data_IF_527141287096
#
_entry.id   IF_527141287096
#
_cell.length_a   1.000
_cell.length_b   1.000
_cell.length_c   1.000
_cell.angle_alpha   90.00
_cell.angle_beta   90.00
_cell.angle_gamma   90.00
#
_symmetry.space_group_name_H-M   'P 1'
#
loop_
_entity.id
_entity.type
_entity.pdbx_description
1 polymer ?
#
# COMPACT_ATOMS: atom_id res chain seq x y z
N UNK A 1 -4.61 15.18 0.77
CA UNK A 1 -4.08 14.08 0.08
C UNK A 1 -3.19 13.29 1.07
N UNK A 2 -3.14 12.19 1.20
CA UNK A 2 -1.69 11.81 1.92
C UNK A 2 -0.54 11.51 1.24
N UNK A 3 0.67 12.08 1.19
CA UNK A 3 1.65 11.40 0.41
C UNK A 3 2.54 10.41 1.11
N UNK A 4 2.79 9.37 0.18
CA UNK A 4 3.23 7.97 1.05
C UNK A 4 4.00 8.19 1.29
N UNK A 5 4.91 8.82 0.51
CA UNK A 5 6.47 9.32 0.95
C UNK A 5 6.88 10.10 2.43
N UNK A 6 5.96 10.80 3.19
CA UNK A 6 6.09 11.24 4.10
C UNK A 6 5.47 10.10 5.31
N UNK A 7 4.53 9.76 4.98
CA UNK A 7 3.67 8.61 5.97
C UNK A 7 4.89 7.89 5.62
N UNK A 8 5.79 7.01 5.95
CA UNK A 8 6.40 6.39 6.87
C UNK A 8 6.78 5.38 8.17
N UNK A 9 5.44 5.82 9.39
CA UNK A 9 5.51 5.35 10.57
C UNK A 9 4.04 4.64 10.48
N UNK A 10 3.62 3.55 9.35
CA UNK A 10 2.31 2.98 9.52
C UNK A 10 2.42 1.80 10.80
N UNK A 11 4.00 1.29 11.08
CA UNK A 11 4.09 0.88 12.73
C UNK A 11 3.77 1.23 13.47
N UNK A 12 4.36 2.45 13.40
CA UNK A 12 3.98 3.07 15.10
C UNK A 12 2.28 3.57 15.12
N UNK A 13 1.71 3.99 14.22
CA UNK A 13 0.45 4.51 13.80
C UNK A 13 -1.05 3.24 14.20
N UNK A 14 -0.35 1.41 13.44
CA UNK A 14 -1.22 1.21 13.83
C UNK A 14 -1.06 0.04 15.06
N UNK A 15 -0.04 0.31 16.00
CA UNK A 15 0.36 -0.34 16.95
C UNK A 15 -0.58 0.68 18.13
N UNK A 16 -0.17 2.11 17.96
CA UNK A 16 -1.22 2.89 19.18
C UNK A 16 -3.03 2.30 18.86
N UNK A 17 -3.15 2.45 17.27
CA UNK A 17 -4.26 2.08 17.55
C UNK A 17 -4.88 0.74 17.79
N UNK A 18 -4.29 0.31 17.58
CA UNK A 18 -4.25 -0.96 18.34
C UNK A 18 -4.27 -1.60 19.94
N UNK A 19 -2.89 -1.12 20.26
CA UNK A 19 -3.08 -0.97 21.76
C UNK A 19 -4.74 -0.27 22.06
N UNK A 20 -5.16 1.43 21.56
CA UNK A 20 -6.46 1.79 22.17
C UNK A 20 -7.59 0.84 21.98
N UNK A 21 -7.78 0.31 20.85
CA UNK A 21 -8.72 -0.90 20.72
C UNK A 21 -8.49 -2.17 21.49
N UNK A 22 -7.26 -2.67 22.08
CA UNK A 22 -7.44 -3.39 23.37
C UNK A 22 -7.59 -2.58 24.88
N UNK A 23 -6.97 -1.54 25.07
CA UNK A 23 -7.04 -1.31 26.65
C UNK A 23 -8.70 -0.08 26.20
N UNK A 24 -8.69 0.20 25.81
CA UNK A 24 -10.29 1.51 26.03
C UNK A 24 -11.29 0.54 25.46
N UNK A 25 -11.39 0.12 24.30
CA UNK A 25 -12.91 -0.02 23.85
C UNK A 25 -13.27 -1.44 23.76
N UNK A 26 -11.74 -2.24 24.16
CA UNK A 26 -12.84 -4.03 24.16
C UNK A 26 -12.09 -4.40 25.68
N UNK A 27 -11.48 -3.90 26.56
CA UNK A 27 -10.95 -3.47 27.51
C UNK A 27 -10.36 -4.63 28.15
N UNK A 28 -9.57 -5.47 27.37
CA UNK A 28 -8.69 -6.80 27.26
C UNK A 28 -9.06 -7.74 26.64
N UNK A 29 -10.76 -7.48 26.09
CA UNK A 29 -11.41 -8.85 25.28
C UNK A 29 -10.97 -8.69 23.62
N UNK A 30 -10.61 -7.62 23.12
CA UNK A 30 -10.20 -7.46 22.32
C UNK A 30 -8.59 -8.25 21.79
N UNK A 31 -8.38 -8.32 20.47
CA UNK A 31 -6.90 -8.74 19.51
C UNK A 31 -6.85 -7.71 18.44
N UNK A 32 -5.95 -7.36 18.38
CA UNK A 32 -5.54 -6.76 16.80
C UNK A 32 -3.92 -7.27 16.24
N UNK A 33 -4.10 -7.00 14.95
CA UNK A 33 -2.96 -7.57 14.06
C UNK A 33 -2.37 -6.81 13.29
N UNK A 34 -1.02 -6.13 13.92
CA UNK A 34 -0.38 -4.92 13.09
C UNK A 34 0.57 -5.23 11.62
N UNK A 35 -0.25 -5.29 10.28
CA UNK A 35 0.31 -6.27 9.50
C UNK A 35 1.54 -5.54 8.78
N UNK A 36 1.99 -3.95 9.28
CA UNK A 36 2.75 -3.32 8.93
C UNK A 36 3.74 -3.66 9.68
N UNK A 37 4.07 -4.41 11.40
CA UNK A 37 5.14 -5.05 11.80
C UNK A 37 5.91 -5.97 11.72
N UNK A 38 4.81 -6.86 10.81
CA UNK A 38 5.59 -8.05 10.23
C UNK A 38 6.06 -8.33 8.79
N UNK A 39 7.24 -8.55 8.46
CA UNK A 39 8.37 -8.56 7.47
C UNK A 39 7.95 -9.70 6.98
N UNK A 40 7.46 -10.80 7.70
CA UNK A 40 7.93 -12.61 7.12
C UNK A 40 6.62 -12.91 6.27
N UNK A 41 5.98 -11.78 5.13
CA UNK A 41 5.20 -12.12 4.81
C UNK A 41 5.50 -12.88 3.17
N UNK A 42 4.84 -14.34 3.06
CA UNK A 42 5.83 -14.66 1.35
C UNK A 42 5.34 -13.74 0.26
N UNK A 43 4.50 -12.97 0.62
CA UNK A 43 4.06 -12.15 -0.75
C UNK A 43 3.98 -10.58 0.12
N UNK A 44 4.89 -9.99 0.10
CA UNK A 44 4.82 -9.15 0.92
C UNK A 44 4.96 -7.60 0.08
N UNK A 45 3.60 -6.98 0.25
CA UNK A 45 3.23 -6.06 -0.81
C UNK A 45 3.01 -4.29 0.24
N UNK A 46 2.99 -4.61 1.62
CA UNK A 46 3.18 -3.84 3.32
C UNK A 46 3.93 -2.19 2.42
N UNK A 47 3.86 -1.54 3.41
CA UNK A 47 4.31 0.02 2.85
C UNK A 47 4.67 0.70 1.76
N UNK A 48 5.61 1.60 1.64
CA UNK A 48 6.14 1.92 0.35
C UNK A 48 6.19 0.85 -0.47
N UNK A 49 5.44 0.98 -2.39
CA UNK A 49 6.00 0.42 -3.08
C UNK A 49 6.39 0.68 -4.37
N UNK A 50 7.62 0.93 -4.93
CA UNK A 50 8.37 2.17 -5.66
C UNK A 50 8.26 1.01 -6.96
N UNK A 51 7.97 1.46 -8.24
CA UNK A 51 7.89 1.01 -9.65
C UNK A 51 8.51 -0.26 -9.74
N UNK A 52 10.32 0.44 -9.40
CA UNK A 52 11.18 -1.12 -9.75
C UNK A 52 11.34 -1.80 -8.68
N UNK A 53 10.73 -2.11 -7.60
CA UNK A 53 10.47 -2.98 -6.47
C UNK A 53 9.27 -4.13 -6.92
N UNK A 54 9.81 -5.16 -8.04
CA UNK A 54 9.13 -6.04 -8.61
C UNK A 54 8.49 -6.81 -7.09
N UNK A 55 9.11 -7.63 -6.10
CA UNK A 55 8.48 -8.43 -5.23
C UNK A 55 7.55 -7.77 -4.41
N UNK A 56 7.82 -6.44 -4.11
CA UNK A 56 6.55 -5.81 -3.30
C UNK A 56 5.46 -5.63 -4.33
N UNK A 57 5.86 -5.53 -5.69
CA UNK A 57 4.01 -5.28 -6.48
C UNK A 57 3.64 -6.76 -6.91
N UNK A 58 4.48 -7.52 -6.99
CA UNK A 58 3.98 -9.22 -6.89
C UNK A 58 3.19 -9.17 -5.98
N UNK A 59 3.59 -8.85 -4.25
CA UNK A 59 2.69 -9.16 -3.09
C UNK A 59 1.53 -8.80 -3.28
N UNK A 60 1.77 -7.01 -3.41
CA UNK A 60 0.56 -6.43 -3.93
C UNK A 60 -0.69 -6.92 -4.39
N UNK A 61 -0.52 -7.47 -5.66
CA UNK A 61 -0.99 -7.70 -6.79
C UNK A 61 -1.84 -9.07 -6.47
N UNK A 62 -0.32 -9.86 -5.39
CA UNK A 62 -1.95 -11.17 -4.95
C UNK A 62 -2.24 -10.33 -3.89
N UNK A 63 -2.40 -9.80 -3.09
CA UNK A 63 -3.26 -9.38 -2.01
C UNK A 63 -5.04 -8.68 -2.34
N UNK A 64 -4.33 -7.89 -3.56
CA UNK A 64 -5.88 -7.30 -4.26
C UNK A 64 -6.83 -8.54 -5.27
N UNK A 65 -6.03 -9.47 -5.42
CA UNK A 65 -6.27 -10.70 -5.99
C UNK A 65 -7.16 -11.27 -4.66
N UNK A 66 -6.55 -11.63 -3.79
CA UNK A 66 -7.23 -12.47 -2.70
C UNK A 66 -8.65 -11.54 -2.26
N UNK A 67 -8.19 -9.99 -1.93
CA UNK A 67 -9.78 -9.27 -1.32
C UNK A 67 -10.99 -9.17 -2.76
N UNK A 68 -10.49 -9.48 -3.60
CA UNK A 68 -11.14 -9.44 -4.54
C UNK A 68 -11.67 -10.84 -5.41
N UNK A 69 -11.64 -11.77 -4.20
CA UNK A 69 -12.07 -12.97 -5.03
C UNK A 69 -13.76 -13.31 -4.28
N UNK A 70 -13.51 -12.95 -3.45
CA UNK A 70 -15.46 -12.73 -2.26
C UNK A 70 -15.78 -11.53 -3.92
N UNK A 71 -15.61 -10.28 -3.92
CA UNK A 71 -15.92 -9.45 -5.11
C UNK A 71 -16.68 -10.39 -6.13
N UNK A 72 -16.30 -11.58 -6.92
CA UNK A 72 -16.86 -11.94 -7.98
C UNK A 72 -17.57 -13.15 -7.83
N UNK A 73 -17.47 -13.49 -6.77
CA UNK A 73 -18.82 -14.44 -6.15
C UNK A 73 -19.77 -13.59 -5.67
N UNK A 74 -19.94 -12.43 -4.84
CA UNK A 74 -20.70 -10.91 -4.45
C UNK A 74 -21.59 -10.55 -5.51
N UNK A 75 -21.20 -10.28 -6.39
CA UNK A 75 -21.47 -9.96 -8.36
C UNK A 75 -22.67 -10.77 -8.41
N UNK A 76 -22.51 -12.16 -8.38
CA UNK A 76 -23.41 -12.78 -8.69
C UNK A 76 -25.05 -13.00 -7.78
N UNK A 77 -24.79 -12.84 -6.54
CA UNK A 77 -25.45 -13.18 -5.80
C UNK A 77 -26.57 -11.30 -5.58
N UNK A 78 -25.34 -10.26 -5.12
CA UNK A 78 -26.35 -9.02 -4.87
C UNK A 78 -26.75 -8.32 -5.64
N UNK A 79 -26.52 -8.45 -7.28
CA UNK A 79 -27.02 -7.76 -8.38
C UNK A 79 -26.59 -6.01 -8.46
N UNK A 80 -27.20 -5.51 -8.35
CA UNK A 80 -26.59 -4.06 -8.43
C UNK A 80 -25.91 -3.43 -7.11
N UNK A 81 -25.49 -3.98 -5.88
CA UNK A 81 -25.31 -3.34 -4.67
C UNK A 81 -23.88 -3.28 -5.05
N UNK A 82 -23.25 -1.68 -5.04
CA UNK A 82 -21.88 -1.58 -4.87
C UNK A 82 -20.78 -2.39 -3.46
N UNK A 83 -20.07 -3.16 -4.25
CA UNK A 83 -19.12 -3.92 -3.63
C UNK A 83 -17.44 -3.01 -4.17
N UNK A 84 -16.32 -3.37 -4.01
CA UNK A 84 -15.03 -2.68 -4.35
C UNK A 84 -15.21 -2.84 -5.76
N UNK A 85 -15.29 -1.23 -6.01
CA UNK A 85 -14.98 -0.70 -7.37
C UNK A 85 -13.38 -0.14 -7.63
N UNK A 86 -13.16 -0.23 -8.80
CA UNK A 86 -12.53 0.78 -9.56
C UNK A 86 -12.46 2.24 -9.10
N UNK A 87 -11.46 2.54 -9.65
CA UNK A 87 -11.17 4.26 -8.93
C UNK A 87 -11.67 4.35 -11.07
N UNK A 88 -12.46 5.55 -11.39
CA UNK A 88 -12.37 5.71 -12.85
C UNK A 88 -10.97 6.47 -13.03
N UNK A 89 -10.29 5.57 -14.17
CA UNK A 89 -9.00 6.41 -14.62
C UNK A 89 -9.28 7.63 -15.51
N UNK A 90 -8.33 8.48 -14.99
CA UNK A 90 -8.42 10.07 -16.16
C UNK A 90 -8.15 9.55 -16.98
N UNK A 91 -8.98 10.05 -18.14
CA UNK A 91 -7.84 10.00 -19.95
C UNK A 91 -6.83 10.37 -19.22
N UNK A 92 -5.94 10.17 -20.15
CA UNK A 92 -4.60 10.36 -20.04
C UNK A 92 -4.52 11.61 -20.58
N UNK A 93 -3.74 12.36 -19.42
CA UNK A 93 -3.20 13.69 -19.76
C UNK A 93 -2.33 13.89 -21.39
N UNK A 94 -2.60 14.89 -21.88
CA UNK A 94 -1.36 15.00 -23.17
C UNK A 94 -0.05 15.45 -22.43
N UNK A 95 -0.09 15.43 -21.51
CA UNK A 95 1.00 15.79 -20.64
C UNK A 95 1.87 13.97 -19.48
N UNK A 96 2.79 14.28 -20.09
CA UNK A 96 3.14 12.41 -19.57
C UNK A 96 3.28 13.02 -17.86
N UNK A 97 2.37 12.83 -16.77
CA UNK A 97 2.31 13.10 -15.60
C UNK A 97 3.36 11.50 -14.86
N UNK A 98 4.27 12.36 -14.38
CA UNK A 98 5.22 11.33 -13.62
C UNK A 98 6.65 11.36 -13.28
N UNK A 99 7.29 10.71 -12.81
CA UNK A 99 8.40 10.56 -12.67
C UNK A 99 9.21 9.99 -14.04
N UNK A 100 10.37 10.55 -14.53
CA UNK A 100 11.08 10.24 -15.31
C UNK A 100 11.25 8.65 -15.44
N UNK A 101 10.93 7.72 -16.55
CA UNK A 101 11.38 6.75 -16.45
C UNK A 101 12.27 6.34 -17.32
N UNK A 102 13.64 6.25 -16.51
CA UNK A 102 14.54 6.41 -17.31
C UNK A 102 15.11 5.53 -18.58
N UNK A 103 14.94 5.73 -19.73
CA UNK A 103 15.88 5.12 -20.78
C UNK A 103 17.14 5.21 -21.07
N UNK A 104 18.00 4.78 -20.77
CA UNK A 104 19.59 4.84 -20.59
C UNK A 104 20.45 5.31 -19.90
N UNK A 105 21.42 4.69 -19.46
CA UNK A 105 21.81 4.79 -17.90
C UNK A 105 22.22 5.86 -16.95
N UNK A 106 21.91 6.02 -15.63
CA UNK A 106 22.60 6.93 -14.94
C UNK A 106 23.92 6.63 -14.36
N UNK A 107 24.56 7.06 -15.34
CA UNK A 107 25.95 8.23 -14.94
C UNK A 107 25.58 8.75 -13.98
N UNK A 108 26.40 8.30 -12.86
CA UNK A 108 25.84 8.76 -10.92
C UNK A 108 27.04 9.59 -11.04
N UNK A 109 27.44 10.72 -11.01
CA UNK A 109 27.64 11.90 -10.28
C UNK A 109 26.75 12.67 -9.07
N UNK A 110 25.93 12.15 -8.13
CA UNK A 110 25.48 12.51 -7.08
C UNK A 110 26.56 12.69 -6.35
N UNK A 111 26.59 14.15 -6.35
CA UNK A 111 27.54 14.99 -5.45
C UNK A 111 27.19 14.85 -4.05
N UNK A 112 28.23 14.07 -3.27
CA UNK A 112 27.95 14.56 -1.88
C UNK A 112 28.33 15.71 -1.25
N UNK A 113 27.61 16.84 -1.66
CA UNK A 113 27.93 17.76 -0.30
C UNK A 113 28.08 17.74 0.64
N UNK A 114 29.50 18.29 1.14
CA UNK A 114 30.84 18.55 1.86
C UNK A 114 29.51 19.22 3.08
N UNK A 115 29.06 18.75 4.52
CA UNK A 115 29.68 19.51 5.57
C UNK A 115 29.64 18.52 7.07
N UNK A 116 30.03 18.81 8.38
CA UNK A 116 31.73 19.27 8.04
C UNK A 116 32.23 17.75 8.53
#
# INVERSE_FOLDING_TARGET
>A
MFDGSDARQGISHGTMIGKFWIDVITQGDGVFHNCNQRSSYFYNGVGMVHHNDAEKRIGLDYAVKYMTKANAIMRLSLGKARIISRGVMPNSPDVKLGRPRCGEPCDIDCQEDKLP
#
